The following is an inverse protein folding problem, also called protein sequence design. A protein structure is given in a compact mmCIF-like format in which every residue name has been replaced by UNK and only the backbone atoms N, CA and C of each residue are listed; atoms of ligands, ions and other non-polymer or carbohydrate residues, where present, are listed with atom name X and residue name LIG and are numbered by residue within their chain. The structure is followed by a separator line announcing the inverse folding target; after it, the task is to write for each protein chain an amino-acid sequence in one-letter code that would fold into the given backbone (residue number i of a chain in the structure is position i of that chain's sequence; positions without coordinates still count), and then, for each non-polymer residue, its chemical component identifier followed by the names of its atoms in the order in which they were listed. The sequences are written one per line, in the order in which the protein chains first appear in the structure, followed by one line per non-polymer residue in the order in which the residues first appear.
data_IF_418571667036
#
_entry.id   IF_418571667036
#
_cell.length_a   1.000
_cell.length_b   1.000
_cell.length_c   1.000
_cell.angle_alpha   90.00
_cell.angle_beta   90.00
_cell.angle_gamma   90.00
#
_symmetry.space_group_name_H-M   'P 1'
#
loop_
_entity.id
_entity.type
_entity.pdbx_description
1 polymer ?
#
# COMPACT_ATOMS: atom_id res chain seq x y z
N UNK A 1 -30.90 -6.25 -13.35
CA UNK A 1 -30.16 -6.13 -11.62
C UNK A 1 -29.69 -7.83 -11.78
N UNK A 2 -28.18 -7.90 -11.69
CA UNK A 2 -27.79 -8.92 -10.77
C UNK A 2 -27.72 -9.06 -9.52
N UNK A 3 -28.45 -10.31 -8.96
CA UNK A 3 -29.03 -10.13 -7.50
C UNK A 3 -27.86 -10.61 -6.50
N UNK A 4 -26.72 -10.81 -7.00
CA UNK A 4 -25.70 -11.32 -5.86
C UNK A 4 -24.39 -9.55 -6.23
N UNK A 5 -24.88 -8.55 -6.85
CA UNK A 5 -24.37 -7.29 -6.83
C UNK A 5 -23.92 -6.69 -5.95
N UNK A 6 -25.06 -6.40 -4.92
CA UNK A 6 -25.39 -5.37 -3.98
C UNK A 6 -25.35 -6.53 -3.30
N UNK A 7 -25.87 -7.27 -2.60
CA UNK A 7 -24.95 -8.40 -1.33
C UNK A 7 -23.65 -8.01 -1.61
N UNK A 8 -22.81 -8.74 -2.27
CA UNK A 8 -21.27 -8.52 -2.07
C UNK A 8 -20.72 -7.15 -1.96
N UNK A 9 -21.04 -5.94 -2.10
CA UNK A 9 -21.05 -4.65 -1.81
C UNK A 9 -21.45 -4.25 -0.64
N UNK A 10 -22.60 -4.69 0.11
CA UNK A 10 -23.06 -4.72 1.41
C UNK A 10 -21.66 -5.58 2.23
N UNK A 11 -21.77 -6.68 2.32
CA UNK A 11 -20.98 -7.25 2.86
C UNK A 11 -19.03 -6.79 3.34
N UNK A 12 -18.89 -6.42 1.95
CA UNK A 12 -17.39 -5.47 1.87
C UNK A 12 -17.20 -4.72 2.64
N UNK A 13 -18.45 -3.70 2.39
CA UNK A 13 -18.86 -2.31 3.44
C UNK A 13 -18.51 -2.76 4.61
N UNK A 14 -19.19 -3.51 5.25
CA UNK A 14 -19.29 -4.18 6.44
C UNK A 14 -18.32 -4.68 7.23
N UNK A 15 -17.63 -5.22 6.58
CA UNK A 15 -15.98 -5.77 6.64
C UNK A 15 -15.12 -4.99 6.81
N UNK A 16 -15.04 -3.78 6.14
CA UNK A 16 -14.18 -2.45 5.80
C UNK A 16 -14.39 -1.45 7.09
N UNK A 17 -15.62 -1.51 7.84
CA UNK A 17 -16.19 -0.62 8.66
C UNK A 17 -15.72 -1.10 10.01
N UNK A 18 -15.49 -2.14 10.00
CA UNK A 18 -14.99 -3.62 11.37
C UNK A 18 -13.81 -3.24 11.66
N UNK A 19 -12.94 -3.08 10.33
CA UNK A 19 -11.57 -4.01 10.88
C UNK A 19 -10.49 -2.26 10.72
N UNK A 20 -10.95 -1.11 9.83
CA UNK A 20 -9.71 0.18 9.73
C UNK A 20 -8.75 -0.54 9.05
N UNK A 21 -7.91 0.29 9.04
CA UNK A 21 -6.52 0.02 8.22
C UNK A 21 -5.63 -0.53 8.98
N UNK A 22 -5.59 -0.86 10.39
CA UNK A 22 -5.34 -1.05 11.73
C UNK A 22 -5.19 -2.40 12.10
N UNK A 23 -6.44 -3.31 11.46
CA UNK A 23 -6.12 -4.60 11.88
C UNK A 23 -6.18 -5.63 10.61
N UNK A 24 -5.70 -5.14 9.43
CA UNK A 24 -5.61 -5.40 8.22
C UNK A 24 -4.71 -6.50 7.99
N UNK A 25 -3.06 -6.15 8.77
CA UNK A 25 -1.83 -6.98 8.84
C UNK A 25 -1.21 -6.24 10.13
N UNK A 26 -1.06 -7.11 10.98
CA UNK A 26 -0.10 -7.61 12.12
C UNK A 26 1.19 -7.69 11.17
N UNK A 27 1.98 -6.51 10.68
CA UNK A 27 3.20 -6.74 9.71
C UNK A 27 4.09 -6.42 11.11
N UNK A 28 4.74 -7.39 11.48
CA UNK A 28 5.83 -6.48 12.53
C UNK A 28 6.77 -5.96 11.93
N UNK A 29 6.43 -4.54 11.23
CA UNK A 29 7.71 -3.72 10.43
C UNK A 29 9.08 -3.70 11.20
N UNK A 30 9.27 -3.95 12.39
CA UNK A 30 10.56 -4.03 13.25
C UNK A 30 10.99 -5.60 12.73
N UNK A 31 10.43 -6.17 12.86
CA UNK A 31 11.04 -7.67 12.32
C UNK A 31 11.32 -7.75 10.73
N UNK A 32 10.47 -6.88 9.74
CA UNK A 32 10.19 -7.59 8.40
C UNK A 32 11.66 -6.53 7.75
N UNK A 33 11.39 -4.86 8.08
CA UNK A 33 12.17 -3.95 8.02
C UNK A 33 13.88 -3.40 8.64
N UNK A 34 13.60 -3.93 9.86
CA UNK A 34 14.17 -3.66 10.58
C UNK A 34 15.17 -1.96 10.37
N UNK A 35 16.94 -2.13 9.99
CA UNK A 35 17.46 -1.32 9.66
C UNK A 35 17.31 -0.47 8.08
N UNK A 36 16.27 -1.06 7.80
CA UNK A 36 16.02 -0.99 6.14
C UNK A 36 14.83 0.03 6.35
N UNK A 37 13.79 0.11 7.17
CA UNK A 37 12.61 0.92 7.31
C UNK A 37 12.93 2.13 6.75
N UNK A 38 12.21 2.83 6.05
CA UNK A 38 11.95 3.94 5.47
C UNK A 38 11.14 4.72 6.16
N UNK A 39 10.98 5.96 6.79
CA UNK A 39 10.07 7.13 7.39
C UNK A 39 9.70 7.51 6.51
N UNK A 40 8.73 8.55 6.20
CA UNK A 40 7.76 9.12 5.66
C UNK A 40 8.74 10.92 5.94
N UNK A 41 9.37 11.36 6.89
CA UNK A 41 10.30 12.30 7.37
C UNK A 41 11.45 12.43 6.77
N UNK A 42 11.91 11.05 6.23
CA UNK A 42 13.28 11.19 5.54
C UNK A 42 12.83 11.98 3.99
N UNK A 43 11.75 11.58 3.85
CA UNK A 43 11.32 12.43 2.58
C UNK A 43 11.21 13.70 2.72
N UNK A 44 11.30 14.49 4.10
CA UNK A 44 11.29 15.85 3.88
C UNK A 44 12.19 16.91 3.11
N UNK A 45 13.61 16.50 3.60
CA UNK A 45 14.50 17.62 3.20
C UNK A 45 14.62 17.58 1.95
N UNK A 46 13.88 16.80 1.06
CA UNK A 46 14.18 16.07 -0.43
C UNK A 46 12.53 17.24 -1.30
N UNK A 47 11.59 17.37 -0.30
CA UNK A 47 10.70 17.61 -0.99
C UNK A 47 10.30 19.39 -0.69
N UNK A 48 10.72 19.83 0.14
CA UNK A 48 11.23 21.45 0.59
C UNK A 48 12.40 21.94 -0.07
N UNK A 49 11.58 22.82 -1.03
CA UNK A 49 12.37 24.04 -1.99
C UNK A 49 12.06 23.44 -3.72
N UNK A 50 11.71 21.89 -3.76
CA UNK A 50 12.00 21.42 -5.50
C UNK A 50 10.37 21.16 -5.55
N UNK A 51 9.95 21.45 -6.09
CA UNK A 51 8.48 21.47 -6.83
C UNK A 51 8.29 19.99 -7.52
N UNK A 52 8.85 19.66 -8.20
CA UNK A 52 9.28 18.63 -8.86
C UNK A 52 9.06 17.29 -7.64
N UNK A 53 10.30 17.31 -7.04
CA UNK A 53 10.20 15.96 -6.27
C UNK A 53 9.22 15.99 -5.15
N UNK A 54 8.44 17.20 -5.17
CA UNK A 54 7.44 17.20 -3.95
C UNK A 54 5.97 16.43 -4.82
N UNK A 55 5.65 16.58 -6.31
CA UNK A 55 4.88 15.96 -6.69
C UNK A 55 4.81 15.08 -7.45
N UNK A 56 6.35 14.38 -7.23
CA UNK A 56 6.83 13.17 -7.18
C UNK A 56 6.60 12.18 -5.97
N UNK A 57 6.73 12.83 -4.61
CA UNK A 57 6.32 12.23 -3.64
C UNK A 57 5.28 11.97 -3.05
N UNK A 58 4.02 12.98 -3.37
CA UNK A 58 2.88 13.12 -3.78
C UNK A 58 1.81 11.76 -4.36
N UNK A 59 2.61 11.71 -5.15
CA UNK A 59 2.64 10.26 -6.07
C UNK A 59 2.94 8.58 -5.99
N UNK A 60 4.34 8.89 -4.94
CA UNK A 60 5.06 7.76 -4.29
C UNK A 60 3.98 7.30 -3.34
N UNK A 61 3.02 8.60 -2.12
CA UNK A 61 2.30 8.04 -1.53
C UNK A 61 0.83 7.59 -1.79
N UNK A 62 0.50 8.50 -2.86
CA UNK A 62 -0.96 8.05 -3.70
C UNK A 62 -0.58 6.31 -4.18
N UNK A 63 0.79 6.08 -4.72
CA UNK A 63 1.12 4.86 -4.80
C UNK A 63 0.65 3.89 -4.05
N UNK A 64 1.56 4.20 -2.63
CA UNK A 64 1.11 3.06 -1.32
C UNK A 64 -0.12 3.34 -0.95
N UNK A 65 -0.98 4.20 -1.06
CA UNK A 65 -2.17 3.95 -0.32
C UNK A 65 -3.22 3.17 -1.09
N UNK A 66 -2.99 3.55 -3.04
CA UNK A 66 -3.92 2.37 -3.62
C UNK A 66 -3.60 1.08 -3.62
N UNK A 67 -2.16 0.57 -3.21
CA UNK A 67 -1.25 -0.53 -3.03
C UNK A 67 -2.64 -1.03 -1.95
N UNK A 68 -1.78 -0.75 -0.61
CA UNK A 68 -2.81 -0.68 0.65
C UNK A 68 -4.42 -1.39 0.49
N UNK A 69 -4.76 -0.44 -0.36
CA UNK A 69 -6.33 -0.68 -0.68
C UNK A 69 -6.58 -1.78 -1.19
N UNK A 70 -5.47 -2.31 -2.75
CA UNK A 70 -5.41 -3.59 -3.17
C UNK A 70 -5.60 -4.57 -2.58
N UNK A 71 -4.65 -4.58 -1.99
CA UNK A 71 -3.73 -5.71 -0.58
C UNK A 71 -5.13 -6.02 0.33
N UNK A 72 -5.77 -4.73 0.84
CA UNK A 72 -7.01 -4.98 1.72
C UNK A 72 -7.79 -6.32 1.07
N UNK A 73 -8.01 -5.43 -0.14
CA UNK A 73 -9.09 -6.35 -1.03
C UNK A 73 -8.60 -7.64 -1.47
N UNK A 74 -8.08 -7.90 -1.45
CA UNK A 74 -7.20 -9.28 -1.55
C UNK A 74 -7.09 -10.11 -0.62
N UNK A 75 -7.40 -9.54 0.53
CA UNK A 75 -7.29 -10.51 1.97
C UNK A 75 -8.66 -10.60 2.21
N UNK A 76 -9.53 -9.60 1.69
CA UNK A 76 -10.75 -9.32 2.10
C UNK A 76 -11.80 -10.90 1.52
N UNK A 77 -11.07 -10.89 0.33
CA UNK A 77 -11.92 -11.86 -0.44
C UNK A 77 -11.42 -13.17 -0.37
N UNK A 78 -10.42 -13.61 0.09
CA UNK A 78 -9.72 -14.58 1.26
C UNK A 78 -10.33 -15.08 2.46
N UNK A 79 -11.10 -14.36 2.88
CA UNK A 79 -11.98 -14.68 4.19
C UNK A 79 -12.84 -15.59 3.74
N UNK A 80 -12.65 -17.08 4.78
CA UNK A 80 -13.41 -18.23 4.65
C UNK A 80 -14.88 -17.77 4.49
N UNK A 81 -15.37 -16.89 5.28
CA UNK A 81 -16.98 -16.53 5.30
C UNK A 81 -17.91 -16.15 4.08
N UNK A 82 -17.04 -14.91 3.67
CA UNK A 82 -17.25 -14.22 2.37
C UNK A 82 -16.77 -15.44 1.27
N UNK A 83 -16.00 -16.45 1.20
CA UNK A 83 -15.99 -17.28 0.28
C UNK A 83 -17.18 -18.10 0.17
N UNK A 84 -17.42 -19.03 1.45
CA UNK A 84 -18.65 -19.58 1.45
C UNK A 84 -19.96 -19.16 0.85
N UNK A 85 -19.67 -17.82 0.97
CA UNK A 85 -21.19 -16.74 0.69
C UNK A 85 -21.21 -16.93 -1.32
N UNK A 86 -20.09 -17.22 -1.83
CA UNK A 86 -20.14 -17.39 -3.57
C UNK A 86 -20.05 -18.21 -3.96
N UNK A 87 -20.46 -19.12 -5.27
CA UNK A 87 -20.33 -19.65 -6.04
C UNK A 87 -19.11 -19.85 -6.66
N UNK A 88 -19.17 -21.05 -7.47
CA UNK A 88 -17.53 -21.88 -7.94
C UNK A 88 -16.79 -21.21 -8.77
N UNK A 89 -17.64 -20.26 -9.76
CA UNK A 89 -17.51 -19.31 -10.55
C UNK A 89 -16.98 -18.11 -10.09
N UNK A 90 -18.03 -17.37 -9.56
CA UNK A 90 -17.75 -15.98 -8.69
C UNK A 90 -16.31 -16.14 -7.90
N UNK A 91 -15.96 -17.25 -7.00
CA UNK A 91 -14.96 -17.20 -6.74
C UNK A 91 -13.31 -17.32 -7.38
N UNK A 92 -13.53 -17.85 -8.01
CA UNK A 92 -12.42 -18.35 -9.31
C UNK A 92 -12.04 -16.30 -9.65
N UNK A 93 -13.45 -15.71 -10.33
CA UNK A 93 -13.12 -14.60 -10.88
C UNK A 93 -12.65 -13.53 -9.61
N UNK A 94 -13.49 -13.64 -8.71
CA UNK A 94 -12.77 -12.43 -7.48
C UNK A 94 -11.93 -12.90 -7.41
N UNK A 95 -11.03 -14.20 -6.82
CA UNK A 95 -9.81 -13.87 -6.56
C UNK A 95 -8.63 -13.82 -7.84
N UNK A 96 -9.30 -14.23 -8.95
CA UNK A 96 -8.14 -13.71 -10.20
C UNK A 96 -8.30 -12.20 -10.28
N UNK A 97 -9.27 -11.49 -10.57
CA UNK A 97 -9.52 -10.08 -10.63
C UNK A 97 -8.51 -9.13 -9.00
N UNK A 98 -8.86 -10.05 -8.02
CA UNK A 98 -8.17 -9.34 -7.07
C UNK A 98 -6.66 -9.46 -6.95
N UNK A 99 -6.65 -10.59 -7.49
CA UNK A 99 -4.99 -10.59 -7.62
C UNK A 99 -4.25 -9.82 -8.44
N UNK A 100 -4.52 -9.89 -9.34
CA UNK A 100 -4.21 -8.88 -10.20
C UNK A 100 -4.08 -7.52 -9.90
N UNK A 101 -5.33 -6.99 -9.92
CA UNK A 101 -5.35 -5.73 -9.41
C UNK A 101 -4.55 -5.42 -8.04
N UNK A 102 -3.71 -6.25 -7.51
CA UNK A 102 -3.41 -6.07 -6.29
C UNK A 102 -1.47 -6.13 -7.03
N UNK A 103 -1.26 -6.80 -8.12
CA UNK A 103 0.01 -7.14 -8.88
C UNK A 103 0.30 -5.31 -9.71
N UNK A 104 -0.98 -4.99 -10.27
CA UNK A 104 -0.67 -4.33 -10.61
C UNK A 104 -0.47 -2.78 -10.30
N UNK A 105 -1.05 -2.76 -8.88
CA UNK A 105 -1.01 -1.51 -7.65
C UNK A 105 1.09 -2.14 -7.13
N UNK A 106 1.54 -3.48 -6.99
CA UNK A 106 2.50 -3.33 -6.82
C UNK A 106 3.46 -3.11 -7.53
N UNK A 107 3.45 -3.21 -9.22
CA UNK A 107 4.01 -2.90 -10.12
C UNK A 107 4.07 -1.52 -10.09
N UNK A 108 2.90 -0.55 -9.97
CA UNK A 108 3.11 1.14 -10.25
C UNK A 108 3.59 1.65 -9.17
N UNK A 109 3.45 0.79 -7.71
CA UNK A 109 4.39 1.68 -6.36
C UNK A 109 5.51 1.42 -7.00
N UNK A 110 6.22 0.39 -7.06
CA UNK A 110 7.66 0.01 -7.64
C UNK A 110 8.03 0.99 -8.03
N UNK A 111 7.30 1.39 -9.53
CA UNK A 111 7.86 2.16 -10.58
C UNK A 111 8.09 3.87 -10.05
N UNK A 112 7.07 3.96 -9.12
CA UNK A 112 6.83 5.72 -8.66
C UNK A 112 7.80 5.77 -7.73
N UNK A 113 8.28 4.63 -6.98
CA UNK A 113 9.22 4.90 -5.88
C UNK A 113 10.83 4.82 -6.36
N UNK A 114 10.68 4.09 -7.33
CA UNK A 114 11.81 3.72 -8.11
C UNK A 114 12.19 5.15 -8.80
N UNK A 115 11.51 5.60 -8.99
CA UNK A 115 11.12 7.08 -10.19
C UNK A 115 11.94 7.74 -8.83
N UNK A 116 11.26 8.36 -8.23
CA UNK A 116 11.33 8.51 -7.07
C UNK A 116 13.12 8.76 -6.55
N UNK A 117 13.60 7.53 -6.42
CA UNK A 117 14.81 7.73 -6.23
C UNK A 117 16.08 7.51 -7.09
N UNK A 118 15.46 7.65 -8.17
CA UNK A 118 16.72 7.86 -9.23
C UNK A 118 16.90 9.55 -9.47
N UNK A 119 15.85 10.60 -9.18
CA UNK A 119 15.03 11.65 -8.87
C UNK A 119 16.22 12.55 -7.77
N UNK A 120 16.29 12.04 -6.78
CA UNK A 120 16.84 12.16 -5.51
C UNK A 120 18.11 11.76 -5.23
N UNK A 121 19.01 10.34 -6.17
CA UNK A 121 20.33 10.10 -5.93
C UNK A 121 21.03 11.00 -6.28
N UNK A 122 21.15 12.37 -6.71
CA UNK A 122 22.32 13.48 -6.50
C UNK A 122 22.23 14.22 -5.39
N UNK A 123 20.79 13.96 -4.44
CA UNK A 123 21.11 14.81 -3.22
C UNK A 123 21.31 14.17 -2.02
N UNK A 124 21.07 12.32 -2.06
CA UNK A 124 20.86 10.72 -1.65
C UNK A 124 21.16 10.02 -2.05
N UNK A 125 22.38 9.58 -2.67
CA UNK A 125 22.92 8.46 -3.07
C UNK A 125 22.37 7.11 -2.18
N UNK A 126 22.77 7.51 -0.84
CA UNK A 126 22.61 6.13 0.22
C UNK A 126 21.03 6.33 0.45
N UNK A 127 20.27 7.04 0.22
CA UNK A 127 18.86 6.79 0.71
C UNK A 127 18.39 6.45 -0.80
N UNK A 128 18.87 6.64 -1.94
CA UNK A 128 18.31 6.71 -3.18
C UNK A 128 18.68 4.74 -3.43
N UNK A 129 19.74 4.46 -2.77
CA UNK A 129 20.04 2.96 -2.69
C UNK A 129 19.43 2.43 -2.16
N UNK A 130 19.16 2.71 -0.71
CA UNK A 130 18.46 1.48 0.10
C UNK A 130 16.49 1.66 0.00
N UNK A 131 16.24 2.82 -1.21
CA UNK A 131 14.78 2.33 -1.87
C UNK A 131 14.95 0.88 -2.93
N UNK A 132 16.01 1.62 -3.97
CA UNK A 132 16.30 0.40 -4.83
C UNK A 132 16.57 -1.11 -4.03
N UNK A 133 17.40 -1.22 -3.08
CA UNK A 133 17.63 -2.46 -2.55
C UNK A 133 16.16 -3.42 -2.13
N UNK A 134 15.70 -2.18 -1.35
CA UNK A 134 13.65 -2.57 -0.84
C UNK A 134 12.90 -3.13 -1.93
N UNK A 135 13.23 -2.57 -2.97
CA UNK A 135 12.44 -2.64 -4.31
C UNK A 135 12.93 -4.31 -4.93
N UNK A 136 13.82 -4.44 -5.05
CA UNK A 136 14.87 -5.37 -5.58
C UNK A 136 15.03 -6.76 -4.45
N UNK A 137 14.54 -6.73 -3.65
CA UNK A 137 14.44 -7.95 -2.61
C UNK A 137 13.70 -8.98 -3.57
N UNK A 138 14.36 -10.18 -3.74
CA UNK A 138 13.64 -11.06 -3.74
C UNK A 138 12.42 -11.71 -3.44
N UNK A 139 12.23 -11.92 -2.46
CA UNK A 139 10.59 -12.01 -2.11
C UNK A 139 9.76 -11.21 -1.75
N UNK A 140 9.78 -10.22 -2.10
CA UNK A 140 9.35 -8.77 -2.65
C UNK A 140 8.57 -8.19 -1.05
N UNK A 141 8.74 -9.17 -0.51
CA UNK A 141 8.30 -8.96 1.00
C UNK A 141 8.45 -7.88 1.34
N UNK A 142 9.38 -7.38 1.69
CA UNK A 142 10.40 -5.85 1.83
C UNK A 142 9.47 -4.82 1.04
N UNK A 143 9.84 -4.83 -0.39
CA UNK A 143 8.86 -3.88 -0.97
C UNK A 143 7.00 -3.33 -0.29
N UNK A 144 6.39 -4.87 -0.12
CA UNK A 144 5.50 -5.15 0.17
C UNK A 144 5.24 -4.08 1.36
N UNK A 145 5.96 -4.50 2.41
CA UNK A 145 6.00 -3.87 4.13
C UNK A 145 6.12 -2.42 3.95
N UNK A 146 7.34 -2.31 3.01
CA UNK A 146 7.53 -0.74 2.88
C UNK A 146 6.07 -0.28 2.17
N UNK A 147 5.75 -0.31 1.60
CA UNK A 147 3.98 0.35 1.13
C UNK A 147 2.91 0.44 2.09
N UNK A 148 2.88 -0.81 2.77
CA UNK A 148 1.93 -0.42 3.32
C UNK A 148 2.54 0.05 4.87
N UNK A 149 3.52 0.32 5.48
CA UNK A 149 4.10 1.28 6.27
C UNK A 149 4.06 2.40 5.79
N UNK A 150 4.45 2.71 4.78
CA UNK A 150 4.55 4.36 4.35
C UNK A 150 3.62 4.80 4.21
N UNK A 151 2.05 4.17 3.67
CA UNK A 151 0.43 4.27 3.72
C UNK A 151 0.28 4.63 5.11
N UNK A 152 0.76 3.78 5.81
CA UNK A 152 0.16 4.13 7.78
C UNK A 152 1.02 5.44 8.28
N UNK A 153 1.80 5.24 8.23
CA UNK A 153 2.64 6.57 8.39
C UNK A 153 1.71 7.76 8.12
N UNK A 154 1.29 8.02 6.63
CA UNK A 154 1.03 8.82 5.87
C UNK A 154 -0.86 9.17 6.92
N UNK A 155 -1.51 8.16 7.15
CA UNK A 155 -2.37 8.38 7.23
C UNK A 155 -2.72 8.81 9.20
N UNK A 156 -1.26 8.52 9.88
CA UNK A 156 -1.53 8.56 11.13
C UNK A 156 -1.09 10.10 10.95
N UNK A 157 -0.15 10.47 10.35
CA UNK A 157 -0.01 11.92 10.09
C UNK A 157 -1.21 13.28 9.96
N UNK A 158 -2.18 12.47 8.99
CA UNK A 158 -3.36 13.19 8.49
C UNK A 158 -4.16 12.88 10.00
N UNK A 159 -3.95 12.07 10.61
CA UNK A 159 -5.36 12.00 11.74
C UNK A 159 -4.71 12.98 12.91
N UNK A 160 -3.33 13.36 13.27
CA UNK A 160 -3.36 13.57 14.21
C UNK A 160 -3.15 15.40 13.76
N UNK A 161 -2.89 16.12 12.36
CA UNK A 161 -3.61 16.82 11.35
C UNK A 161 -4.54 17.20 12.22
N UNK A 162 -5.80 16.82 11.86
CA UNK A 162 -7.47 16.52 12.19
C UNK A 162 -7.40 17.20 13.71
N UNK A 163 -6.66 16.36 14.87
CA UNK A 163 -7.09 16.47 16.06
C UNK A 163 -6.60 17.76 16.25
N UNK A 164 -5.61 18.51 16.13
CA UNK A 164 -4.93 19.53 16.46
C UNK A 164 -5.65 20.79 15.48
N UNK A 165 -6.44 21.00 15.03
CA UNK A 165 -7.23 21.35 14.01
C UNK A 165 -8.55 21.83 14.90
#
# INVERSE_FOLDING_TARGET
MEPGGEQRKNLEREWRISRGLSDIVSIDVRKELGVDRIKIEEFTPFVEGDPQIKSLFERVIAACLRYAEKFDRFWTFRNPELLESLDQQERRTVLGDSDEMRHFADNATRATLSAFARNIRHKDPEFADRIETILNDSDRTKATVTFLDLARQYQNQQERKNQAA
#
